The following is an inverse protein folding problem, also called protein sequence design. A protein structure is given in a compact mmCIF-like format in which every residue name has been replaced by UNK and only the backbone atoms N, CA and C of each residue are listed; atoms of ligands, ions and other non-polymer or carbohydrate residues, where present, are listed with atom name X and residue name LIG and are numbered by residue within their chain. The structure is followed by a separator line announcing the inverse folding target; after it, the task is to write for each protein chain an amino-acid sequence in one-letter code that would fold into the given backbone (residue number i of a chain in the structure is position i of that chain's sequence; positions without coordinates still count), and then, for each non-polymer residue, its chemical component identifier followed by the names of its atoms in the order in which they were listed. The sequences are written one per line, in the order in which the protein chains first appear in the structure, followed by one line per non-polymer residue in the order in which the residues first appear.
data_IF_827827407031
#
_entry.id   IF_827827407031
#
_cell.length_a   1.000
_cell.length_b   1.000
_cell.length_c   1.000
_cell.angle_alpha   90.00
_cell.angle_beta   90.00
_cell.angle_gamma   90.00
#
_symmetry.space_group_name_H-M   'P 1'
#
loop_
_entity.id
_entity.type
_entity.pdbx_description
1 polymer ?
#
# COMPACT_ATOMS: atom_id res chain seq x y z
N UNK A 1 31.57 -51.34 -20.21
CA UNK A 1 30.08 -50.41 -19.83
C UNK A 1 30.00 -49.61 -19.00
N UNK A 2 30.49 -48.23 -19.00
CA UNK A 2 30.37 -47.36 -17.87
C UNK A 2 28.64 -46.72 -17.70
N UNK A 3 28.11 -47.19 -16.41
CA UNK A 3 26.78 -47.17 -15.81
C UNK A 3 26.61 -46.09 -15.87
N UNK A 4 25.48 -45.48 -16.94
CA UNK A 4 24.56 -44.21 -17.04
C UNK A 4 24.59 -43.71 -15.87
N UNK A 5 25.04 -42.72 -15.37
CA UNK A 5 24.85 -42.04 -14.18
C UNK A 5 23.19 -40.91 -14.53
N UNK A 6 22.16 -41.47 -14.28
CA UNK A 6 20.81 -40.62 -14.91
C UNK A 6 20.91 -39.43 -12.91
N UNK A 7 20.77 -38.51 -12.95
CA UNK A 7 20.25 -37.48 -12.26
C UNK A 7 18.74 -37.13 -12.45
N UNK A 8 17.79 -37.44 -11.87
CA UNK A 8 16.66 -36.53 -11.80
C UNK A 8 16.53 -34.98 -11.17
N UNK A 9 16.65 -34.16 -12.04
CA UNK A 9 16.13 -32.71 -11.92
C UNK A 9 14.63 -32.37 -11.89
N UNK A 10 13.69 -32.97 -12.14
CA UNK A 10 12.46 -32.32 -12.41
C UNK A 10 11.96 -31.32 -11.16
N UNK A 11 12.43 -31.88 -10.21
CA UNK A 11 12.18 -31.02 -8.86
C UNK A 11 12.61 -29.71 -8.62
N UNK A 12 14.33 -29.46 -9.19
CA UNK A 12 14.60 -28.35 -9.48
C UNK A 12 13.83 -27.41 -10.82
N UNK A 13 13.37 -28.06 -11.51
CA UNK A 13 12.82 -27.36 -12.73
C UNK A 13 11.08 -26.66 -12.16
N UNK A 14 10.44 -27.39 -11.28
CA UNK A 14 9.52 -27.20 -10.55
C UNK A 14 9.63 -26.05 -9.75
N UNK A 15 10.64 -26.24 -9.00
CA UNK A 15 11.29 -24.83 -7.85
C UNK A 15 11.01 -23.80 -9.07
N UNK A 16 11.91 -23.83 -10.22
CA UNK A 16 12.69 -22.98 -10.75
C UNK A 16 11.19 -22.11 -11.51
N UNK A 17 10.20 -23.06 -11.64
CA UNK A 17 9.20 -22.70 -12.40
C UNK A 17 8.17 -22.11 -11.76
N UNK A 18 8.26 -22.48 -10.56
CA UNK A 18 7.60 -21.74 -9.13
C UNK A 18 7.86 -20.27 -8.54
N UNK A 19 9.52 -19.99 -8.43
CA UNK A 19 10.17 -18.79 -8.27
C UNK A 19 9.61 -18.20 -9.53
N UNK A 20 9.55 -18.17 -10.57
CA UNK A 20 9.29 -17.31 -11.51
C UNK A 20 7.97 -16.94 -11.89
N UNK A 21 7.29 -17.73 -11.09
CA UNK A 21 6.06 -17.39 -11.16
C UNK A 21 5.50 -16.57 -10.37
N UNK A 22 6.24 -16.66 -8.70
CA UNK A 22 6.02 -15.71 -7.29
C UNK A 22 5.78 -14.08 -7.23
N UNK A 23 5.72 -13.79 -8.25
CA UNK A 23 6.09 -12.19 -8.44
C UNK A 23 4.41 -11.92 -9.02
N UNK A 24 4.02 -12.86 -9.97
CA UNK A 24 2.50 -12.94 -10.68
C UNK A 24 2.01 -13.02 -9.75
N UNK A 25 2.48 -13.69 -8.89
CA UNK A 25 0.83 -14.37 -7.73
C UNK A 25 1.17 -13.76 -6.97
N UNK A 26 1.56 -12.50 -6.43
CA UNK A 26 2.16 -12.00 -5.07
C UNK A 26 0.99 -10.77 -5.23
N UNK A 27 0.91 -9.98 -6.94
CA UNK A 27 0.45 -9.03 -7.09
C UNK A 27 -0.59 -8.74 -6.79
N UNK A 28 -1.67 -9.14 -6.95
CA UNK A 28 -3.44 -9.29 -6.39
C UNK A 28 -3.09 -8.87 -4.38
N UNK A 29 -2.57 -9.86 -4.03
CA UNK A 29 -2.28 -9.63 -2.50
C UNK A 29 -1.66 -8.31 -1.98
N UNK A 30 -0.71 -8.32 -2.46
CA UNK A 30 0.07 -6.93 -2.82
C UNK A 30 -0.67 -5.99 -2.60
N UNK A 31 -1.58 -5.69 -3.63
CA UNK A 31 -2.59 -4.31 -4.10
C UNK A 31 -3.74 -4.55 -2.72
N UNK A 32 -3.96 -5.15 -2.62
CA UNK A 32 -5.24 -5.71 -1.14
C UNK A 32 -4.84 -4.90 -0.45
N UNK A 33 -3.42 -5.47 0.04
CA UNK A 33 -2.84 -5.06 1.05
C UNK A 33 -2.91 -3.23 0.82
N UNK A 34 -2.28 -2.92 0.52
CA UNK A 34 -1.98 -1.69 0.00
C UNK A 34 -3.06 -0.59 -0.06
N UNK A 35 -4.19 -1.11 -0.64
CA UNK A 35 -5.33 -0.46 -0.95
C UNK A 35 -6.36 -0.38 0.57
N UNK A 36 -6.46 -1.26 1.25
CA UNK A 36 -7.14 -1.35 2.81
C UNK A 36 -5.98 -0.46 3.32
N UNK A 37 -4.41 -0.55 3.50
CA UNK A 37 -4.03 0.60 4.34
C UNK A 37 -4.67 1.81 3.73
N UNK A 38 -4.39 2.20 2.37
CA UNK A 38 -4.96 3.63 1.75
C UNK A 38 -6.13 4.14 2.14
N UNK A 39 -7.33 3.21 2.48
CA UNK A 39 -7.86 3.64 2.94
C UNK A 39 -8.61 3.86 4.29
N UNK A 40 -7.72 3.40 5.12
CA UNK A 40 -7.54 3.15 6.57
C UNK A 40 -6.77 4.37 6.92
N UNK A 41 -5.54 4.68 6.04
CA UNK A 41 -5.12 6.11 6.36
C UNK A 41 -5.97 7.18 6.03
N UNK A 42 -6.78 6.98 4.93
CA UNK A 42 -7.84 8.10 4.80
C UNK A 42 -8.76 8.07 5.57
N UNK A 43 -9.63 7.18 6.42
CA UNK A 43 -10.15 7.29 6.73
C UNK A 43 -9.89 7.84 8.48
N UNK A 44 -9.06 7.36 8.87
CA UNK A 44 -8.37 7.94 10.34
C UNK A 44 -8.15 9.45 10.04
N UNK A 45 -7.54 10.02 8.85
CA UNK A 45 -7.33 11.38 8.50
C UNK A 45 -8.05 11.81 8.54
N UNK A 46 -9.60 11.54 8.17
CA UNK A 46 -10.90 12.25 8.23
C UNK A 46 -11.23 12.40 9.50
N UNK A 47 -11.54 11.12 10.56
CA UNK A 47 -11.72 10.80 11.77
C UNK A 47 -10.68 12.42 12.88
N UNK A 48 -9.31 12.37 12.36
CA UNK A 48 -8.73 13.34 12.77
C UNK A 48 -9.12 14.52 12.47
N UNK A 49 -9.38 15.12 11.53
CA UNK A 49 -10.52 16.66 10.88
C UNK A 49 -11.66 16.67 11.30
N UNK A 50 -12.34 15.70 11.63
CA UNK A 50 -13.59 15.87 12.07
C UNK A 50 -13.30 16.78 13.23
N UNK A 51 -14.87 17.90 13.03
CA UNK A 51 -15.05 19.26 13.76
C UNK A 51 -14.44 20.49 13.84
N UNK A 52 -14.06 20.57 12.22
CA UNK A 52 -13.24 21.67 12.27
C UNK A 52 -13.68 23.16 12.28
N UNK A 53 -13.95 23.34 13.07
CA UNK A 53 -15.07 24.98 12.94
C UNK A 53 -15.10 25.58 11.49
N UNK A 54 -13.37 26.19 11.19
CA UNK A 54 -12.55 26.95 10.02
C UNK A 54 -12.45 26.47 8.89
N UNK A 55 -12.48 24.68 8.79
CA UNK A 55 -12.81 24.07 8.06
C UNK A 55 -13.62 23.03 7.94
N UNK A 56 -15.00 23.20 7.42
CA UNK A 56 -15.72 21.96 8.22
C UNK A 56 -15.56 20.60 6.56
N UNK A 57 -15.72 21.40 5.17
CA UNK A 57 -15.59 20.76 4.43
C UNK A 57 -13.87 19.45 4.16
N UNK A 58 -13.42 20.00 4.99
CA UNK A 58 -11.91 19.74 4.87
C UNK A 58 -11.70 17.93 4.96
N UNK A 59 -12.14 17.44 5.84
CA UNK A 59 -12.24 16.35 5.69
C UNK A 59 -12.89 15.15 4.72
N UNK A 60 -13.88 15.93 3.68
CA UNK A 60 -14.53 15.27 2.82
C UNK A 60 -13.17 15.42 1.60
N UNK A 61 -12.60 16.42 1.81
CA UNK A 61 -11.33 16.52 0.86
C UNK A 61 -10.28 15.40 0.58
N UNK A 62 -10.19 14.78 1.91
CA UNK A 62 -8.92 13.52 2.20
C UNK A 62 -9.53 12.36 1.02
N UNK A 63 -8.70 11.91 0.37
CA UNK A 63 -9.24 10.88 -0.36
C UNK A 63 -8.00 9.92 -0.50
N UNK A 64 -8.29 8.66 -1.39
CA UNK A 64 -6.72 7.86 -1.88
C UNK A 64 -7.24 7.50 -3.21
N UNK A 65 -6.30 7.48 -3.99
CA UNK A 65 -6.05 6.39 -5.28
C UNK A 65 -4.88 5.76 -4.87
N UNK A 66 -5.27 4.31 -5.96
CA UNK A 66 -4.44 3.41 -6.44
C UNK A 66 -4.01 3.18 -7.87
N UNK A 67 -2.48 3.35 -8.00
CA UNK A 67 -2.03 3.17 -9.14
C UNK A 67 -1.34 2.03 -9.21
N UNK A 68 -1.23 1.54 -9.91
CA UNK A 68 -0.61 0.08 -10.78
C UNK A 68 0.18 0.34 -12.01
N UNK A 69 1.28 0.63 -11.85
CA UNK A 69 2.32 0.43 -13.23
C UNK A 69 2.64 -0.81 -13.42
N UNK A 70 2.69 -1.32 -14.87
CA UNK A 70 3.45 -2.40 -15.23
C UNK A 70 4.39 -2.07 -16.59
N UNK A 71 5.71 -2.20 -16.06
CA UNK A 71 7.02 -1.75 -17.18
C UNK A 71 8.24 -2.72 -16.76
N UNK A 72 8.73 -3.34 -18.03
CA UNK A 72 10.08 -4.19 -18.14
C UNK A 72 9.60 -5.55 -17.24
N UNK A 73 8.35 -6.06 -16.84
CA UNK A 73 8.11 -7.04 -16.39
C UNK A 73 8.59 -7.01 -14.88
N UNK A 74 8.33 -5.38 -14.14
CA UNK A 74 8.32 -5.23 -12.92
C UNK A 74 6.69 -4.85 -13.00
N UNK A 75 6.08 -5.24 -11.77
CA UNK A 75 4.90 -3.99 -11.17
C UNK A 75 5.12 -3.37 -9.97
N UNK A 76 4.66 -1.92 -10.06
CA UNK A 76 5.17 -0.54 -9.38
C UNK A 76 3.59 -0.45 -8.86
N UNK A 77 3.31 -0.57 -7.36
CA UNK A 77 2.18 -0.09 -6.68
C UNK A 77 2.10 0.94 -6.01
N UNK A 78 1.52 2.39 -6.06
CA UNK A 78 1.62 2.92 -5.54
C UNK A 78 0.15 3.72 -4.83
N UNK A 79 0.11 4.23 -3.51
CA UNK A 79 -1.34 4.72 -2.92
C UNK A 79 -0.87 6.26 -2.73
N UNK A 80 -1.41 7.48 -3.18
CA UNK A 80 -1.23 8.36 -2.56
C UNK A 80 -2.63 9.38 -2.17
N UNK A 81 -2.86 9.32 -1.07
CA UNK A 81 -3.79 9.67 0.15
C UNK A 81 -3.26 10.72 0.59
N UNK A 82 -4.37 11.58 0.61
CA UNK A 82 -4.21 12.86 1.17
C UNK A 82 -5.34 13.73 0.47
N UNK A 83 -5.50 15.25 0.76
CA UNK A 83 -6.53 16.74 0.20
C UNK A 83 -6.19 16.45 -1.25
N UNK A 84 -7.58 16.14 -2.05
CA UNK A 84 -7.87 16.52 -3.37
C UNK A 84 -7.68 18.09 -3.80
N UNK A 85 -7.05 18.76 -4.10
CA UNK A 85 -6.84 20.21 -4.66
C UNK A 85 -8.43 20.62 -4.67
N UNK A 86 -8.90 19.18 -5.70
CA UNK A 86 -10.25 20.49 -6.96
C UNK A 86 -11.30 20.25 -6.04
N UNK A 87 -11.46 19.39 -4.28
CA UNK A 87 -12.78 19.60 -3.83
C UNK A 87 -12.91 20.67 -3.00
N UNK A 88 -13.94 21.15 -1.98
CA UNK A 88 -13.67 21.96 -1.22
C UNK A 88 -12.87 22.34 -0.06
N UNK A 89 -11.44 23.26 0.02
CA UNK A 89 -11.13 23.25 1.35
C UNK A 89 -9.72 22.22 0.76
N UNK A 90 -9.69 21.40 -0.12
CA UNK A 90 -8.82 20.59 -0.59
C UNK A 90 -7.52 21.62 -0.50
N UNK A 91 -7.55 22.37 -1.02
CA UNK A 91 -6.13 23.64 -0.99
C UNK A 91 -5.40 24.02 -0.27
N UNK A 92 -6.38 23.40 1.14
CA UNK A 92 -5.78 24.22 2.30
C UNK A 92 -4.78 22.86 3.24
N UNK A 93 -4.67 21.96 2.62
CA UNK A 93 -4.50 20.49 2.75
C UNK A 93 -2.98 20.84 3.75
N UNK A 94 -1.92 21.96 2.69
CA UNK A 94 -1.03 22.20 3.24
C UNK A 94 -0.74 22.89 4.55
N UNK A 95 -1.45 23.79 4.58
CA UNK A 95 -1.76 24.80 5.53
C UNK A 95 -2.12 24.20 7.37
N UNK A 96 -3.58 23.28 6.87
CA UNK A 96 -3.56 22.48 7.97
C UNK A 96 -2.27 21.66 8.31
N UNK A 97 -1.68 20.80 8.00
CA UNK A 97 -1.08 19.79 7.96
C UNK A 97 0.34 20.32 8.96
N UNK A 98 0.62 21.14 8.06
CA UNK A 98 2.39 21.77 8.35
C UNK A 98 1.89 22.95 9.04
N UNK A 99 0.86 23.96 9.12
CA UNK A 99 0.57 24.90 9.66
C UNK A 99 1.30 26.37 8.87
N UNK A 100 1.22 27.37 9.13
CA UNK A 100 1.73 28.48 8.80
C UNK A 100 2.34 29.66 9.78
N UNK A 101 2.57 30.54 9.57
CA UNK A 101 3.06 31.70 10.26
C UNK A 101 2.12 32.37 11.88
N UNK A 102 0.85 32.33 11.18
CA UNK A 102 -0.42 32.02 12.48
C UNK A 102 -1.32 31.17 12.86
N UNK A 103 -1.02 29.90 12.54
CA UNK A 103 -1.07 28.63 12.97
C UNK A 103 -0.30 27.64 13.14
N UNK A 104 -0.50 26.56 14.35
CA UNK A 104 0.19 25.87 14.25
C UNK A 104 0.01 24.31 13.42
N UNK A 105 0.85 23.60 12.50
CA UNK A 105 0.61 22.40 12.04
C UNK A 105 -0.64 21.35 13.10
N UNK A 106 -1.46 20.87 12.43
CA UNK A 106 -2.24 19.57 13.21
C UNK A 106 -2.01 18.39 12.93
N UNK A 107 -1.00 17.92 11.66
CA UNK A 107 -0.51 16.65 11.84
C UNK A 107 -1.51 15.54 11.44
N UNK A 108 -2.30 15.61 11.08
CA UNK A 108 -3.77 15.14 10.44
C UNK A 108 -3.58 13.82 9.72
N UNK A 109 -2.22 13.92 8.76
CA UNK A 109 -2.13 12.65 7.43
C UNK A 109 -1.32 12.11 8.90
N UNK A 110 -0.17 12.81 9.25
CA UNK A 110 1.18 12.64 10.30
C UNK A 110 0.91 11.50 11.01
N UNK A 111 -0.48 11.80 11.97
CA UNK A 111 -0.66 11.09 13.04
C UNK A 111 -1.57 9.73 12.49
N UNK A 112 -2.49 10.13 11.89
CA UNK A 112 -2.70 8.44 10.91
C UNK A 112 -1.85 7.58 9.96
N UNK A 113 -0.39 8.05 9.49
CA UNK A 113 0.38 7.27 9.30
C UNK A 113 1.49 6.61 10.06
N UNK A 114 1.61 7.04 11.54
CA UNK A 114 1.74 6.64 12.69
C UNK A 114 1.28 5.61 13.16
N UNK A 115 -0.56 5.68 13.35
CA UNK A 115 -1.09 4.70 13.26
C UNK A 115 -1.62 3.60 12.46
N UNK A 116 -1.53 3.83 10.70
CA UNK A 116 -2.13 2.58 9.79
C UNK A 116 -0.30 2.00 9.91
N UNK A 117 1.13 2.42 10.12
CA UNK A 117 1.79 1.70 9.40
C UNK A 117 2.36 0.27 10.05
N UNK A 118 2.02 0.18 11.37
CA UNK A 118 2.46 -1.18 12.29
C UNK A 118 0.78 -2.62 11.37
N UNK A 119 0.00 -1.72 11.09
CA UNK A 119 -1.16 -3.05 10.46
C UNK A 119 -0.72 -2.91 8.41
N UNK A 120 -0.29 -1.61 8.09
CA UNK A 120 0.48 -2.07 6.93
C UNK A 120 1.16 -3.29 7.30
N UNK A 121 2.64 -2.78 8.06
CA UNK A 121 3.64 -3.98 7.68
C UNK A 121 2.95 -5.07 7.84
N UNK A 122 2.27 -5.40 8.96
CA UNK A 122 1.57 -7.17 9.07
C UNK A 122 0.57 -7.08 7.96
N UNK A 123 -0.13 -6.66 7.27
CA UNK A 123 -0.44 -6.28 5.81
C UNK A 123 0.11 -7.11 5.07
N UNK A 124 1.35 -6.55 4.60
CA UNK A 124 2.21 -6.62 3.60
C UNK A 124 3.40 -8.19 4.05
N UNK A 125 3.58 -8.62 5.70
CA UNK A 125 3.85 -10.30 5.27
C UNK A 125 2.57 -10.65 5.24
N UNK A 126 1.37 -10.39 5.66
CA UNK A 126 0.44 -11.94 5.75
C UNK A 126 0.32 -11.85 3.85
N UNK A 127 0.36 -10.98 2.84
CA UNK A 127 0.54 -10.58 1.84
C UNK A 127 1.12 -11.06 1.20
N UNK A 128 2.35 -11.71 1.46
CA UNK A 128 3.60 -12.13 0.96
C UNK A 128 3.20 -13.53 1.36
N UNK A 129 3.17 -13.97 2.67
CA UNK A 129 2.91 -15.46 2.92
C UNK A 129 1.59 -16.32 2.38
N UNK A 130 0.35 -15.20 1.63
CA UNK A 130 -0.36 -15.41 1.15
C UNK A 130 -0.14 -16.11 -0.02
N UNK A 131 0.67 -14.88 -1.15
CA UNK A 131 1.30 -15.00 -2.37
C UNK A 131 2.45 -16.35 -2.49
N UNK A 132 3.43 -16.86 -1.33
CA UNK A 132 3.81 -17.79 -1.22
C UNK A 132 3.44 -18.96 -1.23
N UNK A 133 1.97 -19.19 -0.41
CA UNK A 133 1.54 -20.38 -0.57
C UNK A 133 0.47 -20.80 -1.97
N UNK A 134 0.29 -19.69 -2.15
CA UNK A 134 -0.58 -19.43 -4.11
C UNK A 134 0.33 -19.89 -4.79
N UNK A 135 1.38 -20.12 -4.62
CA UNK A 135 2.79 -20.31 -5.89
C UNK A 135 3.07 -21.66 -4.95
N UNK A 136 2.95 -22.63 -4.23
CA UNK A 136 3.19 -23.72 -3.74
C UNK A 136 5.03 -23.86 -2.85
N UNK A 137 5.09 -22.76 -2.27
CA UNK A 137 6.10 -22.25 -1.84
C UNK A 137 6.53 -22.43 -0.32
N UNK A 138 5.05 -21.98 0.37
CA UNK A 138 4.72 -22.71 1.65
C UNK A 138 3.50 -23.19 1.98
#
# INVERSE_FOLDING_TARGET
MPDDFQVDASDLNVLSADLGAAPRNAAPFLRSALEYSARELRDDARQNARGMEHAPAFPFSITYDVKTLRAFGVTVMEAEVGPDKDRPQGALGNLIEYGSVNNPPQGILHGALQRVEPDFESGIDKATADALRASGLL
#
